data_IF_743833720410
#
_entry.id   IF_743833720410
#
_cell.length_a   1.000
_cell.length_b   1.000
_cell.length_c   1.000
_cell.angle_alpha   90.00
_cell.angle_beta   90.00
_cell.angle_gamma   90.00
#
_symmetry.space_group_name_H-M   'P 1'
#
loop_
_entity.id
_entity.type
_entity.pdbx_description
1 polymer ?
#
# COMPACT_ATOMS: atom_id res chain seq x y z
N UNK A 1 -17.15 -8.38 15.68
CA UNK A 1 -16.41 -7.07 16.25
C UNK A 1 -16.33 -6.56 14.95
N UNK A 2 -15.45 -7.48 14.38
CA UNK A 2 -14.45 -6.85 12.51
C UNK A 2 -14.87 -5.69 12.38
N UNK A 3 -16.43 -5.51 11.57
CA UNK A 3 -17.25 -4.92 11.27
C UNK A 3 -17.56 -3.12 11.72
N UNK A 4 -17.12 -3.30 13.16
CA UNK A 4 -17.23 -1.54 13.64
C UNK A 4 -15.82 -0.80 13.25
N UNK A 5 -15.05 -1.42 13.54
CA UNK A 5 -13.40 -0.87 13.09
C UNK A 5 -13.26 -0.99 11.56
N UNK A 6 -13.86 -1.46 10.58
CA UNK A 6 -13.19 -1.06 9.40
C UNK A 6 -14.24 -0.12 8.72
N UNK A 7 -15.39 0.89 9.34
CA UNK A 7 -15.83 1.52 9.57
C UNK A 7 -15.53 2.99 8.95
N UNK A 8 -14.57 3.06 10.02
CA UNK A 8 -13.82 4.56 10.19
C UNK A 8 -12.46 4.69 9.70
N UNK A 9 -12.11 3.77 8.69
CA UNK A 9 -10.85 3.58 8.30
C UNK A 9 -10.88 4.73 6.98
N UNK A 10 -9.85 5.66 7.21
CA UNK A 10 -9.36 6.99 6.62
C UNK A 10 -9.49 6.98 5.20
N UNK A 11 -10.70 7.48 4.39
CA UNK A 11 -10.77 6.91 2.84
C UNK A 11 -10.02 8.54 2.62
N UNK A 12 -8.76 8.48 1.74
CA UNK A 12 -8.32 9.61 1.19
C UNK A 12 -8.83 9.85 -0.40
N UNK A 13 -9.08 10.78 -0.85
CA UNK A 13 -10.18 11.02 -2.40
C UNK A 13 -9.37 10.14 -3.35
N UNK A 14 -8.63 9.88 -2.99
CA UNK A 14 -7.95 9.09 -4.84
C UNK A 14 -6.93 7.69 -3.54
N UNK A 15 -7.32 7.08 -2.77
CA UNK A 15 -6.60 5.90 -2.53
C UNK A 15 -7.89 4.74 -2.14
N UNK A 16 -7.37 3.82 -2.26
CA UNK A 16 -8.16 2.51 -2.38
C UNK A 16 -7.71 1.79 -1.30
N UNK A 17 -8.39 1.36 -0.06
CA UNK A 17 -8.11 0.54 0.58
C UNK A 17 -8.63 -0.86 0.76
N UNK A 18 -7.99 -1.81 0.62
CA UNK A 18 -8.60 -3.20 0.72
C UNK A 18 -7.84 -3.92 2.30
N UNK A 19 -8.62 -4.17 2.82
CA UNK A 19 -8.44 -5.56 4.01
C UNK A 19 -8.48 -6.60 3.90
N UNK A 20 -7.68 -7.08 4.28
CA UNK A 20 -7.63 -8.96 4.36
C UNK A 20 -7.24 -9.73 5.16
N UNK A 21 -7.65 -10.31 6.63
CA UNK A 21 -7.51 -11.28 7.77
C UNK A 21 -6.59 -10.07 8.18
N UNK A 22 -5.07 -10.27 8.45
CA UNK A 22 -4.22 -8.87 8.84
C UNK A 22 -3.27 -8.26 7.53
N UNK A 23 -3.57 -8.18 6.63
CA UNK A 23 -2.96 -7.56 5.66
C UNK A 23 -3.93 -6.71 5.42
N UNK A 24 -3.02 -5.06 5.06
CA UNK A 24 -3.77 -4.13 4.79
C UNK A 24 -3.05 -3.71 3.75
N UNK A 25 -3.39 -2.99 2.36
CA UNK A 25 -3.19 -2.75 1.08
C UNK A 25 -3.68 -1.50 0.79
N UNK A 26 -2.89 -0.55 0.62
CA UNK A 26 -3.46 0.42 0.19
C UNK A 26 -2.93 0.65 -1.46
N UNK A 27 -3.96 1.13 -2.08
CA UNK A 27 -4.12 1.23 -3.84
C UNK A 27 -4.14 2.95 -4.35
N UNK A 28 -3.23 3.85 -4.99
CA UNK A 28 -3.19 5.23 -5.40
C UNK A 28 -3.19 4.74 -7.00
N UNK A 29 -3.57 5.74 -7.43
CA UNK A 29 -3.29 6.37 -9.06
C UNK A 29 -3.51 7.50 -9.26
N UNK A 30 -2.06 7.91 -10.17
CA UNK A 30 -2.00 9.00 -10.95
C UNK A 30 -1.30 8.85 -11.86
N UNK A 31 -1.14 10.02 -12.66
CA UNK A 31 -0.57 10.56 -14.10
C UNK A 31 0.81 10.11 -13.79
N UNK A 32 1.26 11.42 -12.91
CA UNK A 32 2.52 11.56 -12.99
C UNK A 32 3.44 10.40 -11.50
N UNK A 33 4.64 9.65 -11.62
CA UNK A 33 5.09 9.48 -10.73
C UNK A 33 5.70 9.80 -9.35
N UNK A 34 5.50 11.35 -9.15
CA UNK A 34 5.81 12.13 -8.18
C UNK A 34 4.81 12.03 -6.68
N UNK A 35 3.62 12.30 -8.15
CA UNK A 35 2.07 12.58 -7.13
C UNK A 35 1.80 10.98 -7.16
N UNK A 36 2.06 10.49 -7.31
CA UNK A 36 1.50 8.54 -6.96
C UNK A 36 2.57 8.41 -5.59
N UNK A 37 4.16 8.94 -5.56
CA UNK A 37 4.70 8.76 -4.38
C UNK A 37 3.80 9.58 -3.08
N UNK A 38 3.52 11.03 -3.58
CA UNK A 38 3.10 12.23 -2.23
C UNK A 38 1.28 11.23 -2.11
N UNK A 39 0.99 11.09 -3.00
CA UNK A 39 -0.65 10.63 -2.38
C UNK A 39 -0.86 9.61 -1.84
N UNK A 40 0.37 8.60 -1.72
CA UNK A 40 0.50 7.27 -1.29
C UNK A 40 1.48 7.54 0.19
N UNK A 41 2.46 8.43 0.57
CA UNK A 41 2.78 9.10 1.70
C UNK A 41 1.24 9.71 2.45
N UNK A 42 0.80 10.68 1.87
CA UNK A 42 -0.25 11.07 2.71
C UNK A 42 -1.15 9.94 2.97
N UNK A 43 -1.76 8.79 2.54
CA UNK A 43 -2.11 7.63 2.69
C UNK A 43 -1.86 7.20 3.59
N UNK A 44 -0.66 6.70 3.68
CA UNK A 44 0.37 6.18 5.08
C UNK A 44 0.07 6.78 6.17
N UNK A 45 0.27 8.13 6.41
CA UNK A 45 0.42 8.61 7.33
C UNK A 45 -0.83 8.81 8.31
N UNK A 46 -2.19 9.00 7.29
CA UNK A 46 -3.58 8.74 8.20
C UNK A 46 -3.53 7.55 8.32
N UNK A 47 -3.31 6.66 7.47
CA UNK A 47 -3.31 4.76 8.48
C UNK A 47 -2.29 5.24 9.39
N UNK A 48 -1.48 5.43 9.78
CA UNK A 48 -0.79 5.80 10.84
C UNK A 48 -1.45 6.15 11.85
N UNK A 49 -2.03 7.25 11.96
CA UNK A 49 -2.83 7.95 12.92
C UNK A 49 -3.91 6.84 12.94
N UNK A 50 -4.64 6.62 12.14
CA UNK A 50 -5.62 5.37 12.80
C UNK A 50 -5.62 4.03 13.47
N UNK A 51 -4.28 3.24 12.84
CA UNK A 51 -3.83 2.57 13.74
C UNK A 51 -3.05 2.41 14.94
N UNK A 52 -2.79 3.83 15.16
CA UNK A 52 -2.73 4.35 16.84
C UNK A 52 -3.65 4.61 17.48
N UNK A 53 -4.90 4.90 16.88
CA UNK A 53 -6.59 5.45 17.48
C UNK A 53 -6.53 4.10 17.87
N UNK A 54 -6.63 3.04 17.26
CA UNK A 54 -6.74 1.99 17.41
C UNK A 54 -6.15 0.89 18.03
N UNK A 55 -5.05 1.34 18.47
CA UNK A 55 -3.79 0.54 19.32
C UNK A 55 -3.86 -0.99 17.95
N UNK A 56 -3.50 -0.36 17.08
CA UNK A 56 -3.28 -1.82 16.07
C UNK A 56 -1.65 -1.82 15.62
N UNK A 57 -0.71 -2.91 16.07
CA UNK A 57 0.74 -3.12 15.75
C UNK A 57 0.75 -3.10 14.58
N UNK A 58 1.08 -2.48 14.01
CA UNK A 58 1.98 -2.55 12.01
C UNK A 58 2.82 -2.72 12.45
N UNK A 59 3.80 -3.52 11.84
CA UNK A 59 5.13 -3.76 11.52
C UNK A 59 5.65 -3.47 9.83
N UNK A 60 6.28 -2.43 9.81
CA UNK A 60 6.59 -1.67 8.95
C UNK A 60 7.40 -2.49 8.21
N UNK A 61 8.11 -3.49 9.14
CA UNK A 61 9.38 -4.22 7.92
C UNK A 61 8.79 -5.28 7.57
N UNK A 62 7.87 -5.47 7.17
CA UNK A 62 6.78 -6.37 6.62
C UNK A 62 6.10 -5.92 5.68
N UNK A 63 6.07 -4.24 5.34
CA UNK A 63 5.47 -3.75 4.35
C UNK A 63 6.52 -3.37 3.39
N UNK A 64 5.85 -3.56 2.03
CA UNK A 64 6.45 -3.35 0.74
C UNK A 64 5.23 -2.23 0.03
N UNK A 65 6.22 -1.76 -1.15
CA UNK A 65 5.43 -0.88 -1.83
C UNK A 65 5.35 -1.39 -3.38
N UNK A 66 5.01 -0.97 -4.34
CA UNK A 66 5.09 -1.72 -5.84
C UNK A 66 4.93 -0.87 -6.79
N UNK A 67 5.23 0.05 -7.47
CA UNK A 67 4.86 0.92 -8.95
C UNK A 67 4.33 -0.04 -9.99
N UNK A 68 2.85 -0.19 -10.08
CA UNK A 68 2.94 -0.94 -11.34
C UNK A 68 2.48 0.20 -12.24
N UNK A 69 3.43 -0.03 -13.73
CA UNK A 69 3.19 0.57 -14.33
C UNK A 69 2.73 0.63 -15.56
N UNK A 70 1.70 1.47 -16.03
CA UNK A 70 0.80 1.75 -17.36
C UNK A 70 2.09 1.09 -18.59
N UNK A 71 1.57 1.76 -19.58
CA UNK A 71 2.47 1.83 -20.80
C UNK A 71 3.34 3.23 -20.51
N UNK A 72 3.65 3.30 -20.26
CA UNK A 72 4.51 5.12 -19.53
C UNK A 72 5.66 4.64 -18.68
N UNK A 73 7.08 5.30 -19.55
CA UNK A 73 8.14 4.70 -18.56
C UNK A 73 8.60 5.92 -17.38
N UNK A 74 8.33 5.54 -15.98
CA UNK A 74 8.14 6.15 -14.85
C UNK A 74 9.10 5.12 -13.00
N UNK A 75 9.58 6.24 -13.04
CA UNK A 75 10.35 5.14 -11.72
C UNK A 75 9.36 5.81 -10.60
N UNK A 76 9.62 5.53 -9.48
CA UNK A 76 8.80 6.14 -7.80
C UNK A 76 9.89 6.87 -8.16
N UNK A 77 9.20 8.20 -7.76
CA UNK A 77 10.29 9.60 -7.80
C UNK A 77 9.41 9.55 -5.67
N UNK A 78 10.97 9.50 -4.95
CA UNK A 78 10.51 10.15 -3.44
C UNK A 78 10.87 8.64 -3.01
N UNK A 79 10.39 8.41 -1.03
CA UNK A 79 10.62 6.94 -1.00
C UNK A 79 9.22 7.67 0.72
N UNK A 80 9.07 6.24 0.74
CA UNK A 80 7.80 6.39 1.83
C UNK A 80 8.01 5.49 2.83
N UNK A 81 7.66 6.29 4.17
CA UNK A 81 7.89 5.97 5.25
C UNK A 81 6.65 5.56 6.47
N UNK A 82 7.01 4.33 7.36
CA UNK A 82 5.93 4.00 8.14
C UNK A 82 6.19 4.72 9.55
N UNK A 83 5.69 4.58 10.61
CA UNK A 83 6.33 4.57 11.84
C UNK A 83 8.06 4.64 11.85
N UNK A 84 8.63 6.11 11.06
CA UNK A 84 9.82 6.32 10.79
C UNK A 84 11.03 5.13 10.48
N UNK A 85 10.00 4.38 9.47
CA UNK A 85 10.78 3.15 9.06
C UNK A 85 10.45 3.37 7.75
N UNK A 86 11.58 3.58 6.31
CA UNK A 86 11.05 3.01 5.13
C UNK A 86 10.52 2.00 4.40
N UNK A 87 9.56 2.30 3.61
CA UNK A 87 9.02 1.04 2.91
C UNK A 87 9.78 0.44 1.82
N UNK A 88 10.18 -0.49 1.43
CA UNK A 88 11.40 -0.76 0.40
C UNK A 88 9.89 -0.75 -1.14
N UNK A 89 10.53 -0.03 -1.95
CA UNK A 89 9.95 -0.39 -3.66
C UNK A 89 10.66 -1.72 -4.16
N UNK A 90 9.72 -2.42 -4.13
CA UNK A 90 9.95 -3.97 -4.90
C UNK A 90 9.13 -3.83 -6.29
N UNK A 91 10.21 -4.44 -7.21
CA UNK A 91 9.42 -4.47 -8.91
C UNK A 91 8.45 -5.86 -8.64
N UNK A 92 8.54 -6.64 -7.77
CA UNK A 92 7.33 -7.90 -7.51
C UNK A 92 7.14 -7.82 -5.82
N UNK A 93 6.04 -8.85 -5.51
CA UNK A 93 5.32 -8.81 -3.80
C UNK A 93 4.44 -9.55 -4.11
N UNK A 94 4.46 -10.22 -2.75
CA UNK A 94 3.39 -11.32 -2.84
C UNK A 94 2.44 -11.14 -1.78
N UNK A 95 0.85 -11.19 -2.54
CA UNK A 95 -0.11 -10.42 -1.58
C UNK A 95 -1.22 -11.95 -2.12
N UNK A 96 -1.95 -12.54 -0.72
CA UNK A 96 -2.82 -13.49 -0.80
C UNK A 96 -2.24 -14.76 -1.48
N UNK A 97 -0.90 -15.07 -1.77
CA UNK A 97 0.05 -16.23 -2.18
C UNK A 97 -0.15 -16.23 -3.93
N UNK A 98 -0.91 -14.70 -4.12
CA UNK A 98 -0.59 -14.00 -5.78
C UNK A 98 0.76 -13.42 -5.33
N UNK A 99 1.38 -13.67 -6.71
CA UNK A 99 2.60 -12.94 -6.77
C UNK A 99 2.24 -11.70 -8.00
N UNK A 100 2.20 -10.47 -7.61
CA UNK A 100 2.39 -9.42 -8.25
C UNK A 100 3.70 -8.59 -9.03
N UNK A 101 3.85 -8.59 -10.31
CA UNK A 101 5.11 -7.46 -10.79
C UNK A 101 4.49 -6.24 -11.33
N UNK A 102 5.32 -5.26 -11.56
CA UNK A 102 5.31 -4.28 -11.66
C UNK A 102 4.73 -3.94 -13.15
N UNK A 103 4.08 -5.21 -13.61
CA UNK A 103 3.98 -5.01 -15.45
C UNK A 103 2.15 -5.25 -15.14
N UNK A 104 1.78 -5.57 -13.82
CA UNK A 104 0.81 -6.64 -13.49
C UNK A 104 0.54 -7.66 -14.07
N UNK A 105 1.61 -8.50 -14.09
CA UNK A 105 1.18 -9.88 -13.75
C UNK A 105 0.76 -10.63 -12.96
N UNK A 106 -0.22 -11.47 -12.91
CA UNK A 106 -0.61 -12.49 -12.07
C UNK A 106 0.08 -14.06 -11.95
N UNK A 107 0.90 -14.60 -11.20
CA UNK A 107 1.24 -15.24 -11.02
C UNK A 107 0.49 -16.18 -10.04
N UNK A 108 -0.36 -16.99 -10.13
CA UNK A 108 -0.69 -18.17 -9.07
C UNK A 108 0.08 -18.99 -8.28
N UNK A 109 0.58 -18.86 -7.74
CA UNK A 109 1.02 -20.54 -7.08
C UNK A 109 0.13 -21.13 -6.50
N UNK A 110 -0.47 -21.94 -7.27
CA UNK A 110 -0.57 -23.39 -6.27
C UNK A 110 0.56 -24.36 -5.97
N UNK A 111 0.19 -25.05 -5.04
CA UNK A 111 0.94 -25.90 -4.11
C UNK A 111 0.30 -27.59 -3.83
#
# INVERSE_FOLDING_TARGET
MQYMYTADIPKTARTQLAIYGDDTTILTRASQPWLVTQLLQEAVDDLENWFRKWLIKVNPEKSTAILIKGRKKGTHDGMISMNQRDIPWRREIKYLAVTIDDRLTFILQVN
#
